data_IF_815824917104
#
_entry.id   IF_815824917104
#
_cell.length_a   1.000
_cell.length_b   1.000
_cell.length_c   1.000
_cell.angle_alpha   90.00
_cell.angle_beta   90.00
_cell.angle_gamma   90.00
#
_symmetry.space_group_name_H-M   'P 1'
#
loop_
_entity.id
_entity.type
_entity.pdbx_description
1 polymer ?
#
# COMPACT_ATOMS: atom_id res chain seq x y z
N UNK A 1 11.73 15.40 8.25
CA UNK A 1 11.60 15.25 6.86
C UNK A 1 10.32 15.37 6.41
N UNK A 2 10.61 15.68 4.79
CA UNK A 2 8.99 15.97 3.99
C UNK A 2 8.84 14.72 3.38
N UNK A 3 7.67 13.85 3.31
CA UNK A 3 7.26 12.87 3.09
C UNK A 3 6.61 13.71 2.01
N UNK A 4 6.41 12.69 0.87
CA UNK A 4 5.57 12.76 -0.41
C UNK A 4 4.25 12.78 -0.22
N UNK A 5 3.14 13.02 -0.63
CA UNK A 5 2.04 12.68 -0.46
C UNK A 5 1.61 11.03 -0.39
N UNK A 6 2.39 10.60 -1.93
CA UNK A 6 2.05 8.92 -2.16
C UNK A 6 2.76 8.35 -1.47
N UNK A 7 4.80 8.71 -0.23
CA UNK A 7 4.93 7.83 0.85
C UNK A 7 3.80 7.88 1.29
N UNK A 8 3.32 8.66 1.96
CA UNK A 8 2.59 8.17 3.76
C UNK A 8 1.28 6.85 3.14
N UNK A 9 1.19 7.15 1.60
CA UNK A 9 -0.28 6.47 1.63
C UNK A 9 0.59 4.65 1.14
N UNK A 10 2.03 4.73 1.18
CA UNK A 10 3.16 3.79 1.01
C UNK A 10 3.37 3.06 2.38
N UNK A 11 3.40 3.89 2.70
CA UNK A 11 4.02 3.75 4.05
C UNK A 11 2.87 2.96 5.43
N UNK A 12 1.62 3.43 5.08
CA UNK A 12 0.10 3.15 6.00
C UNK A 12 -0.31 1.96 4.82
N UNK A 13 0.02 1.91 3.81
CA UNK A 13 0.06 0.29 3.45
C UNK A 13 1.26 -0.83 3.78
N UNK A 14 2.10 -0.39 3.90
CA UNK A 14 3.57 -1.62 4.01
C UNK A 14 3.07 -1.67 5.68
N UNK A 15 2.57 -1.01 6.68
CA UNK A 15 2.20 -1.12 7.92
C UNK A 15 0.77 -2.01 8.38
N UNK A 16 0.12 -2.05 7.53
CA UNK A 16 -1.10 -3.19 7.60
C UNK A 16 -0.69 -4.28 6.85
N UNK A 17 0.13 -4.72 5.84
CA UNK A 17 0.88 -5.99 5.40
C UNK A 17 1.35 -6.44 6.26
N UNK A 18 2.42 -5.64 7.08
CA UNK A 18 2.93 -6.53 8.44
C UNK A 18 2.48 -6.35 9.16
N UNK A 19 1.36 -5.93 9.69
CA UNK A 19 0.40 -6.48 10.33
C UNK A 19 -0.47 -7.94 9.90
N UNK A 20 -0.60 -7.93 8.90
CA UNK A 20 -1.58 -8.86 8.31
C UNK A 20 -3.01 -8.72 7.85
N UNK A 21 -3.01 -7.62 7.88
CA UNK A 21 -4.08 -6.80 7.23
C UNK A 21 -4.55 -6.48 6.14
N UNK A 22 -3.75 -7.58 5.55
CA UNK A 22 -3.80 -7.87 4.06
C UNK A 22 -5.23 -7.57 3.29
N UNK A 23 -5.82 -6.71 2.19
CA UNK A 23 -6.71 -6.44 1.60
C UNK A 23 -6.38 -7.38 0.34
N UNK A 24 -6.27 -8.48 -0.08
CA UNK A 24 -6.21 -9.43 -1.09
C UNK A 24 -7.70 -8.94 -1.42
N UNK A 25 -7.75 -9.54 -2.83
CA UNK A 25 -9.17 -9.37 -3.97
C UNK A 25 -9.52 -10.93 -4.07
N UNK A 26 -10.39 -11.04 -4.56
CA UNK A 26 -11.20 -12.13 -5.12
C UNK A 26 -10.38 -13.63 -5.40
N UNK A 27 -8.91 -12.71 -5.83
CA UNK A 27 -8.00 -14.05 -6.15
C UNK A 27 -6.98 -13.72 -5.73
N UNK A 28 -6.83 -13.71 -4.35
CA UNK A 28 -5.74 -13.81 -3.41
C UNK A 28 -4.44 -13.01 -3.44
N UNK A 29 -4.92 -12.15 -4.67
CA UNK A 29 -3.33 -11.06 -4.99
C UNK A 29 -3.77 -10.05 -3.67
N UNK A 30 -2.50 -9.33 -3.76
CA UNK A 30 -1.82 -8.29 -2.75
C UNK A 30 -2.63 -6.97 -3.81
N UNK A 31 -4.06 -5.82 -3.25
CA UNK A 31 -4.02 -4.80 -4.15
C UNK A 31 -2.72 -3.65 -3.41
N UNK A 32 -1.92 -3.50 -4.93
CA UNK A 32 -1.02 -2.17 -4.69
C UNK A 32 -1.41 -0.90 -4.44
N UNK A 33 -0.54 0.14 -3.70
CA UNK A 33 -1.79 1.58 -3.85
C UNK A 33 -1.47 2.24 -4.84
N UNK A 34 -2.70 2.98 -5.23
CA UNK A 34 -2.68 3.83 -6.50
C UNK A 34 -1.13 4.51 -6.73
N UNK A 35 -0.77 5.04 -6.04
CA UNK A 35 0.95 5.76 -5.89
C UNK A 35 1.54 4.80 -6.26
N UNK A 36 1.57 3.65 -6.19
CA UNK A 36 2.66 2.54 -6.73
C UNK A 36 2.48 2.41 -8.58
N UNK A 37 1.19 2.87 -9.16
CA UNK A 37 1.13 2.16 -10.22
C UNK A 37 1.08 4.10 -11.39
N UNK A 38 1.95 4.79 -11.07
CA UNK A 38 2.77 6.07 -12.02
C UNK A 38 4.28 5.62 -12.65
N UNK A 39 3.63 5.12 -13.93
CA UNK A 39 4.57 5.62 -14.89
C UNK A 39 3.12 5.41 -16.41
#
# INVERSE_FOLDING_TARGET
MRTRPGEEEISKWLIKLGNGELVSNEYDEIELPRSCTFN
#
